data_IF_350978434837
#
_entry.id   IF_350978434837
#
_cell.length_a   1.000
_cell.length_b   1.000
_cell.length_c   1.000
_cell.angle_alpha   90.00
_cell.angle_beta   90.00
_cell.angle_gamma   90.00
#
_symmetry.space_group_name_H-M   'P 1'
#
loop_
_entity.id
_entity.type
_entity.pdbx_description
1 polymer ?
#
# COMPACT_ATOMS: atom_id res chain seq x y z
N UNK A 1 -8.67 -12.19 -17.72
CA UNK A 1 -8.10 -11.82 -17.49
C UNK A 1 -8.25 -11.47 -16.32
N UNK A 2 -8.00 -11.12 -16.60
CA UNK A 2 -8.17 -10.47 -16.43
C UNK A 2 -8.51 -9.25 -16.00
N UNK A 3 -8.59 -8.92 -15.26
CA UNK A 3 -8.22 -7.75 -14.96
C UNK A 3 -7.25 -7.19 -14.33
N UNK A 4 -6.30 -7.05 -14.49
CA UNK A 4 -5.37 -6.61 -13.23
C UNK A 4 -5.80 -5.67 -12.55
N UNK A 5 -5.20 -4.94 -11.37
CA UNK A 5 -5.07 -3.41 -10.80
C UNK A 5 -4.46 -2.89 -11.61
N UNK A 6 -5.30 -1.41 -11.42
CA UNK A 6 -5.07 -0.36 -12.84
C UNK A 6 -3.61 0.58 -12.05
N UNK A 7 -3.34 0.49 -10.70
CA UNK A 7 -2.74 1.43 -9.98
C UNK A 7 -2.47 0.76 -8.78
N UNK A 8 -0.89 0.04 -8.64
CA UNK A 8 -0.72 -0.38 -6.97
C UNK A 8 -0.03 0.91 -6.74
N UNK A 9 0.36 1.17 -5.23
CA UNK A 9 0.59 2.17 -4.71
C UNK A 9 1.89 1.13 -3.30
N UNK A 10 2.83 1.43 -3.69
CA UNK A 10 4.19 1.41 -2.61
C UNK A 10 4.72 2.42 -1.88
N UNK A 11 4.61 2.27 -0.44
CA UNK A 11 5.01 3.12 0.39
C UNK A 11 6.14 2.69 1.30
N UNK A 12 7.49 2.49 0.82
CA UNK A 12 8.34 1.98 1.47
C UNK A 12 10.15 2.73 0.99
N UNK A 13 10.39 2.71 1.87
CA UNK A 13 12.01 3.61 1.50
C UNK A 13 13.27 2.41 1.32
N UNK A 14 13.01 1.14 1.41
CA UNK A 14 13.85 0.20 1.18
C UNK A 14 14.05 0.25 -0.30
N UNK A 15 15.13 0.66 -0.65
CA UNK A 15 15.49 0.60 -2.45
C UNK A 15 15.34 -0.78 -2.98
N UNK A 16 16.17 -1.32 -2.25
CA UNK A 16 16.95 -2.75 -2.66
C UNK A 16 14.85 -3.48 -2.81
N UNK A 17 14.44 -3.72 -1.61
CA UNK A 17 13.01 -4.13 -1.68
C UNK A 17 12.04 -4.12 -2.79
N UNK A 18 12.17 -2.09 -2.37
CA UNK A 18 10.84 -1.74 -3.84
C UNK A 18 11.44 -2.32 -5.20
N UNK A 19 12.53 -2.25 -5.68
CA UNK A 19 13.03 -2.23 -6.82
C UNK A 19 12.43 -4.19 -7.13
N UNK A 20 13.01 -5.55 -6.22
CA UNK A 20 12.70 -6.32 -6.18
C UNK A 20 11.13 -6.26 -6.43
N UNK A 21 10.21 -6.16 -5.63
CA UNK A 21 8.91 -6.17 -5.86
C UNK A 21 8.29 -5.22 -7.45
N UNK A 22 9.11 -4.30 -7.95
CA UNK A 22 8.24 -3.50 -8.95
C UNK A 22 8.81 -4.33 -9.97
N UNK A 23 10.19 -5.21 -10.54
CA UNK A 23 10.42 -5.95 -10.83
C UNK A 23 9.16 -6.92 -10.93
N UNK A 24 8.44 -7.99 -10.04
CA UNK A 24 7.97 -8.74 -9.57
C UNK A 24 6.21 -8.48 -10.34
N UNK A 25 5.99 -7.37 -9.65
CA UNK A 25 4.70 -6.50 -10.25
C UNK A 25 4.72 -6.67 -11.78
N UNK A 26 5.79 -5.85 -12.70
CA UNK A 26 6.04 -5.97 -14.08
C UNK A 26 6.57 -7.11 -14.90
N UNK A 27 6.74 -8.09 -14.19
CA UNK A 27 7.20 -9.30 -15.00
C UNK A 27 5.79 -10.28 -15.28
N UNK A 28 4.99 -10.10 -14.10
CA UNK A 28 3.99 -11.02 -13.72
C UNK A 28 2.87 -10.42 -14.30
N UNK A 29 2.47 -8.82 -14.48
CA UNK A 29 1.73 -8.01 -14.97
C UNK A 29 0.88 -7.91 -13.98
N UNK A 30 1.00 -7.77 -12.90
CA UNK A 30 -0.06 -7.69 -12.01
C UNK A 30 -0.61 -6.57 -11.68
N UNK A 31 -0.19 -5.21 -11.90
CA UNK A 31 -0.56 -4.15 -11.80
C UNK A 31 -0.75 -3.36 -13.21
N UNK A 32 -1.62 -2.40 -14.04
CA UNK A 32 -0.94 -1.76 -15.44
C UNK A 32 -0.16 -0.65 -14.97
N UNK A 33 -0.57 0.16 -13.76
CA UNK A 33 0.32 1.36 -13.07
C UNK A 33 1.31 0.95 -12.11
N UNK A 34 1.61 1.63 -11.44
CA UNK A 34 2.63 1.24 -10.38
C UNK A 34 3.20 2.49 -9.68
N UNK A 35 3.08 3.59 -8.11
CA UNK A 35 3.38 4.05 -8.22
C UNK A 35 4.10 4.16 -6.52
N UNK A 36 5.41 4.37 -6.42
CA UNK A 36 6.16 4.44 -5.10
C UNK A 36 6.23 5.07 -4.44
N UNK A 37 6.11 5.92 -2.92
CA UNK A 37 6.42 6.92 -2.73
C UNK A 37 7.55 6.44 -0.86
N UNK A 38 8.69 7.08 -0.94
CA UNK A 38 9.80 6.97 0.12
C UNK A 38 9.39 7.36 1.45
N UNK A 39 8.42 7.45 1.54
CA UNK A 39 7.67 7.83 3.13
C UNK A 39 6.47 8.28 2.94
N UNK A 40 6.05 8.32 4.18
CA UNK A 40 4.28 8.26 4.64
C UNK A 40 4.13 10.19 4.20
N UNK A 41 4.78 11.02 4.51
CA UNK A 41 4.73 12.40 3.98
C UNK A 41 4.29 12.25 2.61
N UNK A 42 5.59 11.85 1.97
CA UNK A 42 5.26 11.75 0.44
C UNK A 42 3.88 11.46 -0.14
N UNK A 43 3.59 9.98 0.41
CA UNK A 43 1.98 9.76 0.09
C UNK A 43 1.00 10.25 0.86
N UNK A 44 1.11 11.01 2.07
CA UNK A 44 0.00 11.57 2.39
C UNK A 44 -0.38 12.59 1.55
N UNK A 45 1.18 13.60 1.25
CA UNK A 45 0.90 14.70 0.23
C UNK A 45 -0.11 14.48 -1.07
N UNK A 46 0.44 13.33 -1.70
CA UNK A 46 -0.13 12.61 -2.80
C UNK A 46 -1.76 12.52 -2.42
N UNK A 47 -2.47 11.83 -1.92
CA UNK A 47 -3.27 11.52 -1.35
C UNK A 47 -4.19 13.22 -1.47
N UNK A 48 -3.87 13.66 -0.41
CA UNK A 48 -4.57 15.15 -0.32
C UNK A 48 -4.65 16.42 -0.95
N UNK A 49 -3.64 16.13 -1.97
CA UNK A 49 -3.90 16.93 -3.14
C UNK A 49 -4.91 16.49 -4.49
N UNK A 50 -5.15 14.76 -4.25
CA UNK A 50 -6.44 14.21 -5.10
C UNK A 50 -7.53 14.61 -4.61
N UNK A 51 -7.64 15.31 -3.03
CA UNK A 51 -8.39 15.60 -2.54
C UNK A 51 -9.58 16.89 -3.48
N UNK A 52 -8.07 17.59 -2.96
CA UNK A 52 -8.42 18.92 -4.01
C UNK A 52 -8.87 19.03 -5.24
N UNK A 53 -8.28 18.16 -5.97
CA UNK A 53 -8.77 18.22 -7.35
C UNK A 53 -9.87 16.89 -7.73
N UNK A 54 -10.09 15.91 -6.79
CA UNK A 54 -10.90 14.99 -7.33
C UNK A 54 -10.78 14.14 -8.54
N UNK A 55 -9.33 13.38 -8.42
CA UNK A 55 -9.32 12.84 -9.90
C UNK A 55 -9.40 11.14 -9.21
N UNK A 56 -10.70 10.46 -9.87
CA UNK A 56 -10.26 9.18 -8.64
C UNK A 56 -9.58 8.35 -9.73
N UNK A 57 -9.03 8.67 -10.92
CA UNK A 57 -8.25 7.86 -11.62
C UNK A 57 -6.78 8.24 -11.10
N UNK A 58 -6.49 8.69 -10.24
CA UNK A 58 -5.22 8.89 -9.91
C UNK A 58 -5.15 8.16 -8.27
N UNK A 59 -6.56 7.54 -8.10
CA UNK A 59 -6.00 6.27 -6.60
C UNK A 59 -5.69 5.23 -7.05
N UNK A 60 -5.24 4.72 -6.04
CA UNK A 60 -4.49 3.13 -6.26
C UNK A 60 -5.66 2.64 -5.72
N UNK A 61 -5.63 1.22 -6.18
CA UNK A 61 -6.43 -0.50 -5.95
C UNK A 61 -5.91 -0.78 -4.64
N UNK A 62 -4.49 -0.77 -4.37
CA UNK A 62 -4.54 -1.51 -3.11
C UNK A 62 -3.22 -0.74 -2.91
N UNK A 63 -2.46 -1.06 -1.65
CA UNK A 63 -1.54 0.21 -1.12
C UNK A 63 -0.62 -1.00 0.18
N UNK A 64 0.72 -1.37 -0.29
CA UNK A 64 1.48 -1.64 0.50
C UNK A 64 2.42 -0.82 1.75
N UNK A 65 2.32 -0.74 2.35
CA UNK A 65 2.64 0.36 3.09
C UNK A 65 3.41 -0.48 4.49
N UNK A 66 5.11 0.17 4.41
CA UNK A 66 5.84 -0.36 5.28
C UNK A 66 5.70 0.14 6.43
N UNK A 67 6.01 0.78 7.68
CA UNK A 67 5.93 0.65 8.95
C UNK A 67 7.18 1.87 9.60
N UNK A 68 8.33 1.31 9.18
CA UNK A 68 9.74 2.02 9.67
C UNK A 68 10.12 2.65 8.34
N UNK A 69 10.20 4.04 8.50
CA UNK A 69 10.23 4.90 7.31
C UNK A 69 10.68 6.23 8.10
N UNK A 70 11.54 7.10 7.55
CA UNK A 70 12.31 8.58 8.12
C UNK A 70 10.85 9.67 7.62
N UNK A 71 11.15 10.43 8.06
CA UNK A 71 10.26 11.80 8.16
C UNK A 71 9.09 11.28 8.64
N UNK A 72 8.15 10.58 8.29
CA UNK A 72 6.89 9.84 8.76
C UNK A 72 6.42 8.43 8.38
N UNK A 73 6.75 8.04 9.74
CA UNK A 73 6.25 6.33 9.61
C UNK A 73 5.14 5.67 9.07
N UNK A 74 5.02 4.58 9.32
CA UNK A 74 3.44 3.80 8.51
C UNK A 74 2.75 4.30 9.56
N UNK A 75 2.83 4.53 10.77
CA UNK A 75 1.54 4.56 11.96
C UNK A 75 1.57 5.85 11.88
N UNK A 76 1.90 6.66 11.69
CA UNK A 76 1.67 8.11 11.65
C UNK A 76 0.91 8.03 10.29
N UNK A 77 1.75 7.96 8.87
CA UNK A 77 0.35 7.70 7.88
C UNK A 77 -1.11 7.00 8.00
N UNK A 78 -0.75 5.96 8.60
CA UNK A 78 -2.07 5.91 9.08
C UNK A 78 -3.32 6.20 9.35
N UNK A 79 -2.74 7.25 10.96
CA UNK A 79 -3.34 7.75 11.30
C UNK A 79 -3.98 9.07 11.21
N UNK A 80 -3.70 9.26 9.96
CA UNK A 80 -3.33 10.96 9.16
C UNK A 80 -4.36 10.48 7.43
N UNK A 81 -3.84 8.91 7.01
CA UNK A 81 -4.97 8.46 6.35
C UNK A 81 -6.61 8.35 6.49
N UNK A 82 -6.24 7.92 7.87
CA UNK A 82 -7.74 7.18 8.27
C UNK A 82 -8.80 8.38 8.44
N UNK A 83 -8.20 9.53 8.05
CA UNK A 83 -9.12 10.89 8.42
C UNK A 83 -9.45 11.20 7.04
N UNK A 84 -9.09 11.07 5.91
CA UNK A 84 -9.29 11.27 5.04
C UNK A 84 -10.01 10.18 3.60
N UNK A 85 -9.56 9.21 4.18
CA UNK A 85 -10.17 7.75 3.49
C UNK A 85 -11.39 8.21 2.85
N UNK A 86 -12.63 7.99 3.62
CA UNK A 86 -13.51 8.55 3.14
C UNK A 86 -14.30 9.48 2.53
N UNK A 87 -13.16 10.23 2.13
CA UNK A 87 -13.67 11.09 1.01
C UNK A 87 -13.66 10.92 -0.23
N UNK A 88 -12.86 9.55 -0.60
CA UNK A 88 -12.92 8.93 -1.84
C UNK A 88 -13.89 8.05 -1.98
N UNK A 89 -14.28 7.92 -3.07
CA UNK A 89 -15.27 7.06 -3.18
C UNK A 89 -14.77 5.41 -3.54
N UNK A 90 -13.47 5.69 -4.18
CA UNK A 90 -13.06 4.39 -4.58
C UNK A 90 -12.58 3.34 -3.08
N UNK A 91 -12.73 1.75 -3.05
CA UNK A 91 -12.57 1.44 -2.36
C UNK A 91 -10.99 1.23 -2.35
N UNK A 92 -10.13 1.08 -1.54
CA UNK A 92 -8.28 0.78 -1.48
C UNK A 92 -8.48 -0.17 -0.49
N UNK A 93 -7.66 -1.29 -0.70
CA UNK A 93 -7.15 -2.18 -0.12
C UNK A 93 -5.66 -2.25 0.51
N UNK A 94 -5.71 -1.80 1.56
CA UNK A 94 -4.28 -1.58 2.57
C UNK A 94 -3.53 -3.03 2.94
N UNK A 95 -2.61 -2.92 2.62
CA UNK A 95 -1.75 -4.22 3.59
C UNK A 95 -0.39 -3.61 4.62
N UNK A 96 -0.27 -3.77 5.55
CA UNK A 96 0.88 -3.20 6.08
C UNK A 96 1.97 -4.27 5.81
N UNK A 97 2.75 -3.80 5.53
CA UNK A 97 4.49 -4.79 5.11
C UNK A 97 5.52 -4.61 5.93
N UNK A 98 5.74 -5.44 6.90
CA UNK A 98 6.65 -4.85 7.80
C UNK A 98 8.27 -6.11 7.99
N UNK A 99 9.43 -6.13 8.67
CA UNK A 99 10.14 -7.06 9.26
C UNK A 99 9.70 -6.98 10.28
N UNK A 100 8.59 -6.53 11.43
CA UNK A 100 8.64 -6.92 12.43
C UNK A 100 7.54 -8.00 12.72
N UNK A 101 8.23 -8.87 13.15
CA UNK A 101 7.32 -9.78 13.92
C UNK A 101 6.73 -9.82 15.40
N UNK A 102 6.98 -8.52 16.20
CA UNK A 102 6.73 -8.25 17.31
C UNK A 102 4.68 -8.34 17.64
N UNK A 103 4.13 -9.13 18.22
CA UNK A 103 2.93 -8.96 18.39
C UNK A 103 2.22 -7.57 18.77
N UNK A 104 2.42 -6.95 19.35
CA UNK A 104 2.25 -5.85 19.90
C UNK A 104 2.00 -4.58 18.38
N UNK A 105 3.26 -4.91 17.17
CA UNK A 105 2.91 -4.30 15.74
C UNK A 105 1.46 -4.99 14.72
N UNK A 106 1.39 -6.17 15.16
CA UNK A 106 0.54 -6.58 14.88
C UNK A 106 -1.28 -6.25 15.47
N UNK A 107 -0.94 -6.33 16.57
CA UNK A 107 -1.98 -5.78 17.02
C UNK A 107 -2.43 -4.39 17.10
N UNK A 108 -1.43 -3.66 17.44
CA UNK A 108 -1.73 -2.19 16.68
C UNK A 108 -2.54 -2.40 15.44
N UNK A 109 -1.93 -3.07 14.35
CA UNK A 109 -2.00 -2.94 12.63
C UNK A 109 -4.13 -2.84 12.87
N UNK A 110 -4.17 -4.34 13.43
CA UNK A 110 -5.78 -4.85 13.48
C UNK A 110 -5.99 -3.76 14.14
N UNK A 111 -5.98 -2.68 15.40
CA UNK A 111 -6.41 -1.89 15.46
C UNK A 111 -7.06 -0.79 14.35
N UNK A 112 -6.42 -0.79 13.25
CA UNK A 112 -6.74 0.03 12.55
C UNK A 112 -8.24 -1.00 11.08
N UNK A 113 -9.14 -0.01 11.00
CA UNK A 113 -10.10 -0.78 10.75
C UNK A 113 -9.92 -1.30 9.01
N UNK A 114 -8.85 -0.17 8.47
CA UNK A 114 -8.78 0.01 7.08
C UNK A 114 -7.53 -1.07 6.37
N UNK A 115 -6.57 -1.64 7.32
CA UNK A 115 -5.97 -2.44 7.52
C UNK A 115 -6.28 -3.78 6.62
N UNK A 116 -6.05 -4.27 6.00
CA UNK A 116 -6.66 -5.76 5.43
C UNK A 116 -5.85 -6.46 6.22
N UNK A 117 -4.89 -6.43 5.74
CA UNK A 117 -3.94 -7.92 6.36
C UNK A 117 -2.19 -7.36 7.03
N UNK A 118 -1.51 -8.07 7.85
CA UNK A 118 -0.34 -7.29 8.07
C UNK A 118 0.81 -8.83 7.39
N UNK A 119 1.23 -8.41 6.49
CA UNK A 119 1.90 -9.33 5.76
C UNK A 119 3.99 -8.50 6.00
N UNK A 120 4.82 -10.35 6.27
CA UNK A 120 5.79 -10.37 6.86
C UNK A 120 6.70 -10.00 5.62
N UNK A 121 7.80 -8.89 5.54
CA UNK A 121 9.13 -9.13 4.95
C UNK A 121 9.80 -10.29 4.99
N UNK A 122 10.49 -10.99 4.06
CA UNK A 122 9.85 -11.14 2.70
C UNK A 122 8.66 -11.69 1.68
N UNK A 123 7.65 -11.14 1.13
CA UNK A 123 6.40 -11.49 1.42
C UNK A 123 6.88 -12.89 -0.12
N UNK A 124 6.21 -14.23 0.47
CA UNK A 124 5.82 -15.17 -0.39
C UNK A 124 5.49 -14.83 -1.98
N UNK A 125 6.36 -15.13 -2.85
CA UNK A 125 5.73 -14.90 -4.42
C UNK A 125 4.21 -14.82 -4.30
N UNK A 126 4.04 -16.43 -4.35
CA UNK A 126 2.32 -17.02 -4.18
C UNK A 126 1.83 -16.28 -3.68
N UNK A 127 2.05 -15.36 -2.28
CA UNK A 127 1.32 -15.08 -1.51
C UNK A 127 1.28 -13.87 -1.90
N UNK A 128 1.93 -13.24 -2.39
CA UNK A 128 2.34 -12.05 -3.33
C UNK A 128 0.93 -11.96 -4.82
N UNK A 129 1.10 -12.61 -5.63
CA UNK A 129 0.76 -12.99 -6.72
C UNK A 129 -1.04 -13.43 -6.65
N UNK A 130 -1.37 -13.93 -5.20
CA UNK A 130 -2.75 -14.48 -5.10
C UNK A 130 -3.76 -13.05 -4.55
N UNK A 131 -2.54 -12.13 -3.64
CA UNK A 131 -2.92 -10.51 -3.37
C UNK A 131 -3.48 -9.92 -4.15
N UNK A 132 -3.12 -9.61 -5.30
CA UNK A 132 -3.29 -9.45 -6.37
C UNK A 132 -4.90 -9.79 -7.19
N UNK A 133 -4.94 -10.81 -6.88
CA UNK A 133 -5.60 -12.08 -7.67
C UNK A 133 -7.34 -11.71 -7.21
N UNK A 134 -7.38 -11.51 -5.45
CA UNK A 134 -8.28 -11.01 -4.81
C UNK A 134 -8.91 -9.83 -4.72
N UNK A 135 -7.84 -9.02 -4.99
CA UNK A 135 -8.08 -7.60 -5.10
C UNK A 135 -8.80 -7.51 -6.94
N UNK A 136 -8.77 -8.05 -7.95
CA UNK A 136 -9.01 -7.92 -8.79
C UNK A 136 -11.17 -9.13 -8.53
N UNK A 137 -11.16 -9.51 -7.99
CA UNK A 137 -12.44 -9.95 -7.41
C UNK A 137 -13.34 -8.88 -6.70
#
# INVERSE_FOLDING_TARGET
MDHPIELACIIDDDRIYVNLVKKIIEIKKLSQNLIIFKNGKEALDYFKAILENISENSLPDIIFLDLNMPVMDGWEFLSEFVKIKNNFNKKITLYVVSSSIDPRDLERAKSFNLVTDYLIKPIELKKFEKIFDQDVA
#
